data_IF_892229475950
#
_entry.id   IF_892229475950
#
_cell.length_a   1.000
_cell.length_b   1.000
_cell.length_c   1.000
_cell.angle_alpha   90.00
_cell.angle_beta   90.00
_cell.angle_gamma   90.00
#
_symmetry.space_group_name_H-M   'P 1'
#
loop_
_entity.id
_entity.type
_entity.pdbx_description
1 polymer ?
#
# COMPACT_ATOMS: atom_id res chain seq x y z
N UNK A 1 11.51 -16.68 31.72
CA UNK A 1 11.37 -15.21 31.32
C UNK A 1 10.52 -15.74 29.69
N UNK A 2 9.76 -15.12 29.45
CA UNK A 2 9.13 -15.09 28.31
C UNK A 2 9.64 -13.82 27.42
N UNK A 3 10.52 -14.10 26.31
CA UNK A 3 11.15 -13.79 25.19
C UNK A 3 10.07 -13.54 24.20
N UNK A 4 9.37 -12.08 24.57
CA UNK A 4 8.72 -11.59 23.56
C UNK A 4 9.07 -10.63 22.61
N UNK A 5 10.27 -11.55 21.76
CA UNK A 5 10.75 -11.22 20.36
C UNK A 5 9.69 -10.66 19.82
N UNK A 6 10.12 -9.68 19.37
CA UNK A 6 8.98 -8.93 18.58
C UNK A 6 8.92 -9.12 16.99
N UNK A 7 7.89 -9.91 16.72
CA UNK A 7 7.89 -10.76 15.29
C UNK A 7 8.17 -9.47 14.30
N UNK A 8 9.29 -10.03 13.34
CA UNK A 8 9.75 -8.81 12.73
C UNK A 8 8.74 -9.40 11.41
N UNK A 9 7.84 -8.13 10.76
CA UNK A 9 7.39 -8.04 9.70
C UNK A 9 8.09 -8.64 8.57
N UNK A 10 9.07 -8.65 8.49
CA UNK A 10 9.31 -10.04 7.35
C UNK A 10 9.10 -11.67 7.66
N UNK A 11 8.72 -11.83 8.63
CA UNK A 11 8.92 -13.46 9.16
C UNK A 11 6.93 -13.41 9.79
N UNK A 12 6.29 -12.24 9.67
CA UNK A 12 4.69 -12.10 9.78
C UNK A 12 4.19 -12.72 8.37
N UNK A 13 3.67 -13.73 8.35
CA UNK A 13 2.97 -14.44 7.02
C UNK A 13 1.52 -13.90 6.42
N UNK A 14 1.16 -12.55 7.39
CA UNK A 14 0.27 -11.69 6.50
C UNK A 14 0.81 -10.38 5.91
N UNK A 15 2.10 -10.53 6.05
CA UNK A 15 2.82 -9.53 5.36
C UNK A 15 3.24 -10.05 4.17
N UNK A 16 3.45 -9.58 2.98
CA UNK A 16 3.75 -9.46 1.64
C UNK A 16 5.21 -8.84 1.00
N UNK A 17 5.96 -9.00 0.52
CA UNK A 17 7.13 -7.79 0.05
C UNK A 17 6.94 -8.04 -0.83
N UNK A 18 6.38 -6.02 -1.44
CA UNK A 18 6.18 -5.13 -2.85
C UNK A 18 7.58 -4.93 -3.26
N UNK A 19 7.68 -5.21 -4.25
CA UNK A 19 9.05 -4.81 -4.96
C UNK A 19 8.91 -3.82 -6.24
N UNK A 20 9.44 -3.12 -6.62
CA UNK A 20 9.24 -2.01 -7.32
C UNK A 20 10.30 -1.07 -7.05
N UNK A 21 11.01 0.00 -8.02
CA UNK A 21 12.04 1.12 -8.41
C UNK A 21 10.78 2.36 -8.40
N UNK A 22 11.61 3.65 -8.00
CA UNK A 22 10.87 5.05 -7.86
C UNK A 22 11.90 5.79 -7.71
N UNK A 23 11.83 7.00 -8.29
CA UNK A 23 12.78 8.16 -8.89
C UNK A 23 13.36 8.22 -7.19
N UNK A 24 14.69 8.26 -7.30
CA UNK A 24 15.15 8.74 -6.01
C UNK A 24 15.21 9.82 -5.01
N UNK A 25 14.64 11.10 -5.44
CA UNK A 25 14.14 11.79 -4.71
C UNK A 25 12.92 11.42 -3.96
N UNK A 26 11.80 10.99 -4.75
CA UNK A 26 10.77 10.37 -3.41
C UNK A 26 10.91 9.18 -2.61
N UNK A 27 12.14 8.51 -3.19
CA UNK A 27 12.34 7.66 -1.88
C UNK A 27 13.22 8.57 -0.74
N UNK A 28 14.21 8.99 -1.00
CA UNK A 28 14.39 10.02 -0.03
C UNK A 28 13.92 11.00 0.63
N UNK A 29 12.56 11.57 -0.14
CA UNK A 29 11.70 12.61 0.83
C UNK A 29 10.68 11.49 1.62
N UNK A 30 10.28 10.26 1.02
CA UNK A 30 9.49 9.16 1.80
C UNK A 30 10.22 8.75 2.99
N UNK A 31 11.30 8.54 3.07
CA UNK A 31 12.23 7.88 3.89
C UNK A 31 12.58 8.70 5.10
N UNK A 32 12.68 10.38 4.82
CA UNK A 32 12.61 11.91 5.70
C UNK A 32 11.25 11.80 6.46
N UNK A 33 10.47 11.68 5.54
CA UNK A 33 9.02 12.01 6.61
C UNK A 33 8.93 10.42 7.35
N UNK A 34 9.22 9.64 7.19
CA UNK A 34 8.74 8.38 8.18
C UNK A 34 9.44 8.57 9.35
N UNK A 35 10.79 9.06 9.32
CA UNK A 35 11.92 9.28 10.20
C UNK A 35 11.23 10.89 11.26
N UNK A 36 11.10 11.78 10.27
CA UNK A 36 10.13 12.74 11.30
C UNK A 36 8.75 12.56 11.46
N UNK A 37 8.26 11.32 11.32
CA UNK A 37 6.99 11.02 11.92
C UNK A 37 7.12 10.12 12.96
N UNK A 38 8.05 8.99 12.93
CA UNK A 38 8.74 8.19 13.77
C UNK A 38 8.10 6.95 13.59
N UNK A 39 7.34 6.86 12.46
CA UNK A 39 7.01 5.51 11.94
C UNK A 39 7.58 4.69 10.97
N UNK A 40 7.60 3.11 10.83
CA UNK A 40 8.11 2.26 9.65
C UNK A 40 7.88 3.05 8.13
N UNK A 41 8.65 2.38 7.68
CA UNK A 41 8.10 2.21 5.84
C UNK A 41 7.19 1.90 5.69
N UNK A 42 6.73 0.72 6.31
CA UNK A 42 5.64 -0.40 6.22
C UNK A 42 4.38 0.04 6.54
N UNK A 43 3.95 0.24 7.47
CA UNK A 43 3.41 1.30 8.26
C UNK A 43 2.75 2.74 7.14
N UNK A 44 4.06 3.54 6.26
CA UNK A 44 3.61 4.51 5.64
C UNK A 44 3.03 4.15 4.62
N UNK A 45 3.71 2.89 3.92
CA UNK A 45 3.43 2.40 2.67
C UNK A 45 1.94 2.45 2.64
N UNK A 46 1.48 1.05 3.91
CA UNK A 46 0.02 1.10 4.26
C UNK A 46 -0.77 2.02 4.23
N UNK A 47 -0.61 3.15 4.79
CA UNK A 47 -1.44 4.22 4.81
C UNK A 47 -1.56 4.99 3.13
N UNK A 48 -0.50 4.86 2.52
CA UNK A 48 -0.30 5.72 1.33
C UNK A 48 -0.84 4.78 0.24
N UNK A 49 -0.88 3.70 0.26
CA UNK A 49 -1.49 2.32 -0.91
C UNK A 49 -2.71 1.83 -0.43
N UNK A 50 -3.37 2.51 0.52
CA UNK A 50 -4.68 2.13 1.03
C UNK A 50 -5.70 3.07 0.25
N UNK A 51 -5.58 4.20 -0.12
CA UNK A 51 -6.97 4.99 -1.03
C UNK A 51 -6.32 5.21 -1.95
N UNK A 52 -5.00 4.46 -2.78
CA UNK A 52 -5.03 4.63 -3.70
C UNK A 52 -5.65 2.83 -4.72
N UNK A 53 -5.65 2.25 -3.69
CA UNK A 53 -6.21 0.79 -3.81
C UNK A 53 -7.77 0.86 -4.05
N UNK A 54 -8.26 1.42 -3.14
CA UNK A 54 -9.77 1.51 -3.04
C UNK A 54 -10.39 2.33 -4.01
N UNK A 55 -9.58 3.33 -4.47
CA UNK A 55 -9.99 4.30 -5.89
C UNK A 55 -9.56 3.80 -7.16
N UNK A 56 -8.41 2.58 -7.56
CA UNK A 56 -8.53 1.73 -8.54
C UNK A 56 -10.02 0.58 -8.58
N UNK A 57 -9.96 -0.06 -7.30
CA UNK A 57 -10.56 -1.00 -7.33
C UNK A 57 -12.16 -0.75 -7.96
N UNK A 58 -12.66 1.05 -7.46
CA UNK A 58 -13.78 1.80 -7.99
C UNK A 58 -14.02 2.15 -9.63
N UNK A 59 -12.49 2.48 -9.80
CA UNK A 59 -12.77 2.55 -11.47
C UNK A 59 -12.85 1.17 -12.25
N UNK A 60 -12.52 0.10 -11.68
CA UNK A 60 -12.25 -1.27 -12.47
C UNK A 60 -13.32 -1.86 -12.03
N UNK A 61 -14.53 -1.39 -10.99
CA UNK A 61 -15.99 -1.58 -11.32
C UNK A 61 -16.93 -1.10 -11.93
N UNK A 62 -16.57 0.18 -11.76
CA UNK A 62 -17.51 0.99 -12.88
C UNK A 62 -17.38 1.05 -14.32
N UNK A 63 -16.17 0.28 -14.46
CA UNK A 63 -15.75 0.00 -15.86
C UNK A 63 -16.33 -1.76 -16.40
N UNK A 64 -16.43 -2.40 -15.77
CA UNK A 64 -17.38 -3.66 -16.22
C UNK A 64 -18.89 -3.76 -16.12
N UNK A 65 -19.89 -2.49 -15.89
CA UNK A 65 -21.10 -2.34 -15.88
C UNK A 65 -21.60 -2.96 -18.02
N UNK A 66 -21.85 -3.93 -18.42
CA UNK A 66 -22.04 -3.96 -19.68
C UNK A 66 -23.39 -3.02 -19.91
N UNK A 67 -23.22 -2.07 -21.03
CA UNK A 67 -24.50 -1.27 -21.55
C UNK A 67 -25.50 -2.29 -21.83
N UNK A 68 -26.33 -2.64 -21.50
CA UNK A 68 -27.69 -3.51 -21.92
C UNK A 68 -27.96 -2.70 -23.04
N UNK A 69 -27.73 -3.09 -23.86
CA UNK A 69 -28.83 -1.92 -24.92
C UNK A 69 -30.22 -1.29 -24.98
N UNK A 70 -30.20 -0.39 -25.05
CA UNK A 70 -31.02 0.77 -25.45
C UNK A 70 -31.69 0.88 -26.97
N UNK A 71 -31.55 -0.17 -27.30
CA UNK A 71 -32.66 -0.35 -28.98
C UNK A 71 -34.17 0.03 -28.96
N UNK A 72 -34.41 1.13 -29.12
CA UNK A 72 -35.46 1.76 -29.06
C UNK A 72 -35.97 1.09 -30.76
#
# INVERSE_FOLDING_TARGET
>A
MNDFEPVSKKDDSNYEAVRGHIPKKMARHFKGLCAQLGIDHGAAMEEALEPWMRQKERELEESEIPQEGNDA
#
